data_IF_527803577757
#
_entry.id   IF_527803577757
#
_cell.length_a   1.000
_cell.length_b   1.000
_cell.length_c   1.000
_cell.angle_alpha   90.00
_cell.angle_beta   90.00
_cell.angle_gamma   90.00
#
_symmetry.space_group_name_H-M   'P 1'
#
loop_
_entity.id
_entity.type
_entity.pdbx_description
1 polymer ?
#
# COMPACT_ATOMS: atom_id res chain seq x y z
N UNK A 1 -6.51 -8.46 5.35
CA UNK A 1 -5.32 -8.14 5.09
C UNK A 1 -4.07 -8.03 5.72
N UNK A 2 -2.74 -8.86 5.71
CA UNK A 2 -1.98 -8.93 6.84
C UNK A 2 -1.07 -8.18 5.83
N UNK A 3 -0.29 -7.40 6.07
CA UNK A 3 1.28 -6.66 5.32
C UNK A 3 2.02 -6.83 6.08
N UNK A 4 3.68 -6.42 5.37
CA UNK A 4 4.87 -6.59 6.81
C UNK A 4 5.78 -5.89 6.08
N UNK A 5 6.97 -5.55 6.77
CA UNK A 5 7.74 -5.01 5.91
C UNK A 5 8.62 -3.95 7.06
N UNK A 6 10.10 -3.74 6.67
CA UNK A 6 10.80 -2.72 7.81
C UNK A 6 10.75 -1.77 7.27
N UNK A 7 10.47 -0.44 7.97
CA UNK A 7 11.10 0.67 8.79
C UNK A 7 12.81 1.06 7.91
N UNK A 8 12.86 1.98 7.09
CA UNK A 8 14.05 2.04 6.39
C UNK A 8 14.07 3.48 6.60
N UNK A 9 15.12 4.52 7.72
CA UNK A 9 15.01 5.78 7.15
C UNK A 9 13.56 6.13 7.50
N UNK A 10 13.25 7.21 6.63
CA UNK A 10 11.72 7.70 5.99
C UNK A 10 10.76 6.98 5.28
N UNK A 11 11.26 6.27 5.31
CA UNK A 11 10.18 5.12 4.24
C UNK A 11 9.64 3.96 4.77
N UNK A 12 8.96 3.35 4.66
CA UNK A 12 8.35 1.99 5.04
C UNK A 12 7.97 1.30 4.01
N UNK A 13 7.95 0.45 3.42
CA UNK A 13 7.69 -0.61 2.36
C UNK A 13 6.95 -2.34 3.08
N UNK A 14 5.48 -1.84 3.01
CA UNK A 14 4.68 -3.32 3.51
C UNK A 14 4.15 -4.59 1.95
N UNK A 15 4.81 -5.43 2.34
CA UNK A 15 4.07 -6.63 1.48
C UNK A 15 3.05 -7.58 1.83
N UNK A 16 2.34 -7.87 0.86
CA UNK A 16 1.27 -8.84 1.52
C UNK A 16 1.88 -10.27 2.15
N UNK A 17 1.19 -10.68 2.81
CA UNK A 17 1.68 -11.73 3.63
C UNK A 17 0.27 -12.51 4.08
N UNK A 18 -0.73 -12.27 3.81
CA UNK A 18 -1.80 -12.69 4.03
C UNK A 18 -2.84 -11.93 3.72
N UNK A 19 -3.89 -12.65 2.98
CA UNK A 19 -5.06 -11.72 2.44
C UNK A 19 -6.65 -12.67 2.58
N UNK A 20 -7.54 -12.47 4.07
CA UNK A 20 -8.72 -12.94 3.75
C UNK A 20 -9.75 -12.96 2.73
N UNK A 21 -10.99 -13.58 2.05
CA UNK A 21 -11.65 -13.06 1.22
C UNK A 21 -13.21 -13.71 1.59
N UNK A 22 -14.47 -12.88 1.77
CA UNK A 22 -15.49 -13.21 1.95
C UNK A 22 -15.87 -13.64 0.67
N UNK A 23 -16.46 -15.21 0.45
CA UNK A 23 -16.91 -16.32 -0.21
C UNK A 23 -17.75 -15.58 -1.71
N UNK A 24 -18.28 -14.67 -1.31
CA UNK A 24 -19.56 -14.10 -2.19
C UNK A 24 -18.89 -12.65 -2.66
N UNK A 25 -18.06 -12.27 -2.85
CA UNK A 25 -16.78 -11.05 -3.27
C UNK A 25 -17.10 -11.48 -4.70
N UNK A 26 -17.28 -10.95 -5.61
CA UNK A 26 -17.05 -10.95 -7.77
C UNK A 26 -15.97 -10.41 -8.11
N UNK A 27 -15.09 -9.26 -6.86
CA UNK A 27 -14.03 -8.64 -7.40
C UNK A 27 -13.07 -9.75 -7.86
N UNK A 28 -12.39 -9.33 -9.14
CA UNK A 28 -11.25 -10.30 -9.03
C UNK A 28 -10.03 -10.77 -7.89
N UNK A 29 -9.74 -11.39 -7.36
CA UNK A 29 -9.07 -11.61 -5.76
C UNK A 29 -7.54 -11.17 -6.32
N UNK A 30 -7.22 -10.30 -5.43
CA UNK A 30 -6.02 -9.59 -5.11
C UNK A 30 -4.42 -10.84 -4.79
N UNK A 31 -3.46 -10.75 -5.48
CA UNK A 31 -3.28 -12.01 -4.80
C UNK A 31 -1.88 -11.33 -4.78
N UNK A 32 -1.33 -9.97 -4.46
CA UNK A 32 -0.27 -9.62 -4.02
C UNK A 32 -0.74 -8.24 -4.19
N UNK A 33 -0.10 -7.47 -2.85
CA UNK A 33 0.10 -5.46 -2.55
C UNK A 33 1.53 -5.26 -1.78
N UNK A 34 1.81 -3.99 -2.53
CA UNK A 34 2.72 -3.58 -2.09
C UNK A 34 2.64 -2.41 -1.70
N UNK A 35 2.51 -2.07 -0.35
CA UNK A 35 1.78 -0.66 0.21
C UNK A 35 3.62 0.02 0.48
N UNK A 36 3.73 1.19 -0.28
CA UNK A 36 4.67 2.13 0.15
C UNK A 36 4.44 3.50 0.79
N UNK A 37 5.31 3.81 1.74
CA UNK A 37 4.86 5.15 2.30
C UNK A 37 6.32 5.75 3.09
N UNK A 38 6.28 6.93 2.28
CA UNK A 38 7.23 7.82 2.39
C UNK A 38 7.20 9.20 2.96
N UNK A 39 7.81 9.67 3.52
CA UNK A 39 7.74 11.06 4.53
C UNK A 39 8.94 11.97 3.44
N UNK A 40 8.37 12.74 2.80
CA UNK A 40 9.15 12.96 1.79
C UNK A 40 9.95 14.42 2.02
N UNK A 41 8.90 14.95 3.38
CA UNK A 41 9.75 16.35 3.98
C UNK A 41 9.05 16.53 5.51
N UNK A 42 8.85 17.00 6.33
CA UNK A 42 8.54 17.34 7.80
C UNK A 42 6.57 17.50 7.53
N UNK A 43 6.48 17.82 6.24
CA UNK A 43 4.64 18.21 6.15
C UNK A 43 4.36 17.40 5.37
N UNK A 44 4.95 16.02 4.13
CA UNK A 44 4.03 15.96 3.23
C UNK A 44 4.21 14.22 3.03
N UNK A 45 3.20 13.48 3.58
CA UNK A 45 3.71 11.73 3.10
C UNK A 45 2.79 11.45 2.16
N UNK A 46 4.09 10.64 1.45
CA UNK A 46 3.56 9.97 0.39
C UNK A 46 3.28 8.72 0.76
N UNK A 47 1.87 8.19 -0.09
CA UNK A 47 1.78 6.85 0.00
C UNK A 47 1.07 6.20 -1.45
N UNK A 48 2.24 5.08 -1.82
CA UNK A 48 1.44 4.16 -3.26
C UNK A 48 1.54 3.06 -2.87
N UNK A 49 0.55 2.28 -3.69
CA UNK A 49 -0.08 0.75 -3.24
C UNK A 49 -0.11 0.53 -4.76
N UNK A 50 0.61 -0.72 -4.77
CA UNK A 50 0.53 -1.69 -6.07
C UNK A 50 -0.08 -2.69 -5.68
N UNK A 51 -0.53 -3.35 -6.59
CA UNK A 51 -1.51 -4.35 -6.72
C UNK A 51 -1.31 -5.76 -7.42
N UNK A 52 -1.46 -6.44 -7.74
CA UNK A 52 -0.98 -8.00 -8.31
C UNK A 52 -2.61 -8.44 -8.53
N UNK A 53 -3.39 -8.93 -9.36
CA UNK A 53 -4.40 -10.13 -9.29
C UNK A 53 -4.07 -10.58 -10.47
N UNK A 54 -4.87 -12.03 -10.56
CA UNK A 54 -4.74 -13.09 -11.03
C UNK A 54 -4.32 -12.87 -12.87
N UNK A 55 -5.08 -11.87 -12.88
CA UNK A 55 -5.03 -11.34 -14.53
C UNK A 55 -3.71 -10.51 -14.78
N UNK A 56 -3.50 -9.42 -14.45
CA UNK A 56 -2.94 -8.07 -14.58
C UNK A 56 -1.75 -8.18 -13.00
N UNK A 57 -0.06 -8.45 -13.58
CA UNK A 57 0.76 -8.14 -12.68
C UNK A 57 0.76 -7.07 -11.94
N UNK A 58 1.91 -6.93 -11.42
CA UNK A 58 1.68 -6.01 -9.86
C UNK A 58 2.38 -4.42 -11.00
N UNK A 59 1.21 -3.76 -10.48
CA UNK A 59 0.45 -2.18 -11.54
C UNK A 59 0.34 -1.51 -9.91
N UNK A 60 0.90 -0.09 -10.24
CA UNK A 60 0.48 1.09 -9.43
C UNK A 60 -1.25 1.11 -9.31
N UNK A 61 -1.63 1.00 -8.49
CA UNK A 61 -3.17 1.42 -8.51
C UNK A 61 -3.59 2.35 -7.40
N UNK A 62 -2.98 2.74 -6.74
CA UNK A 62 -3.43 4.33 -6.19
C UNK A 62 -1.86 5.20 -5.77
N UNK A 63 -1.92 6.46 -5.97
CA UNK A 63 -0.89 7.19 -5.48
C UNK A 63 -1.24 8.83 -4.71
N UNK A 64 -0.76 8.57 -3.91
CA UNK A 64 -1.78 10.43 -3.30
C UNK A 64 -0.54 10.77 -2.03
N UNK A 65 -0.88 11.74 -1.72
CA UNK A 65 0.27 12.66 -1.33
C UNK A 65 -0.66 13.77 -0.10
N UNK A 66 -0.49 13.20 1.45
CA UNK A 66 -0.98 13.67 2.34
C UNK A 66 -0.39 15.26 2.64
N UNK A 67 -1.09 16.16 2.82
CA UNK A 67 -0.49 17.38 4.09
C UNK A 67 -0.42 17.33 5.49
N UNK A 68 0.54 17.28 6.01
CA UNK A 68 0.57 17.39 7.95
C UNK A 68 -0.82 18.54 7.88
N UNK A 69 -1.57 18.35 8.44
CA UNK A 69 -2.58 19.98 8.89
C UNK A 69 -2.44 19.71 10.79
N UNK A 70 -1.83 18.88 11.46
CA UNK A 70 -1.69 19.29 12.96
C UNK A 70 -0.45 18.32 13.62
N UNK A 71 0.11 18.48 14.32
CA UNK A 71 0.65 20.16 14.89
C UNK A 71 1.21 21.10 13.81
N UNK A 72 0.91 22.07 13.83
CA UNK A 72 1.78 23.63 12.87
C UNK A 72 2.32 23.27 13.11
#
# INVERSE_FOLDING_TARGET
>A
MIEQGPLRGKSIKLVLQDIGRISFSRDLPVHGTIREFRLLDSETLEQRFMMETLTHRMQMHTSIRYKKIYPK
#
